data_IF_842502117669
#
_entry.id   IF_842502117669
#
_cell.length_a   1.000
_cell.length_b   1.000
_cell.length_c   1.000
_cell.angle_alpha   90.00
_cell.angle_beta   90.00
_cell.angle_gamma   90.00
#
_symmetry.space_group_name_H-M   'P 1'
#
loop_
_entity.id
_entity.type
_entity.pdbx_description
1 polymer ?
#
# COMPACT_ATOMS: atom_id res chain seq x y z
N UNK A 1 -1.35 9.95 21.72
CA UNK A 1 -2.22 9.67 22.96
C UNK A 1 -3.84 9.93 22.59
N UNK A 2 -4.43 8.56 23.47
CA UNK A 2 -5.80 9.03 23.42
C UNK A 2 -6.32 10.16 24.62
N UNK A 3 -5.37 10.50 25.18
CA UNK A 3 -5.64 11.98 26.04
C UNK A 3 -6.18 12.71 25.39
N UNK A 4 -6.34 13.20 24.17
CA UNK A 4 -7.12 13.92 22.89
C UNK A 4 -7.65 13.95 22.09
N UNK A 5 -8.71 14.51 21.50
CA UNK A 5 -9.59 14.47 20.58
C UNK A 5 -10.97 14.19 21.06
N UNK A 6 -11.68 14.11 20.03
CA UNK A 6 -12.89 13.52 20.42
C UNK A 6 -13.64 12.42 20.97
N UNK A 7 -12.81 11.80 21.09
CA UNK A 7 -13.47 10.25 22.45
C UNK A 7 -12.71 10.45 23.95
N UNK A 8 -12.41 11.31 23.80
CA UNK A 8 -10.94 11.11 25.54
C UNK A 8 -11.97 10.85 26.48
N UNK A 9 -13.27 11.13 26.74
CA UNK A 9 -14.09 11.01 27.74
C UNK A 9 -15.24 9.73 26.82
N UNK A 10 -15.20 9.28 26.42
CA UNK A 10 -16.30 8.36 25.59
C UNK A 10 -16.03 6.98 27.02
N UNK A 11 -17.37 6.22 27.21
CA UNK A 11 -17.21 5.25 28.49
C UNK A 11 -16.64 3.57 27.45
N UNK A 12 -16.66 2.40 28.21
CA UNK A 12 -16.86 1.88 27.25
C UNK A 12 -15.97 1.84 26.07
N UNK A 13 -14.50 2.24 25.86
CA UNK A 13 -13.59 2.28 24.98
C UNK A 13 -12.63 1.43 24.87
N UNK A 14 -12.14 0.36 24.22
CA UNK A 14 -11.18 0.14 24.10
C UNK A 14 -10.30 0.67 22.47
N UNK A 15 -9.10 1.07 22.86
CA UNK A 15 -8.58 1.23 21.29
C UNK A 15 -7.15 0.54 21.94
N UNK A 16 -6.58 0.36 20.33
CA UNK A 16 -5.44 -0.43 19.78
C UNK A 16 -4.47 0.95 18.96
N UNK A 17 -3.14 1.18 18.75
CA UNK A 17 -2.78 2.76 18.54
C UNK A 17 -2.70 1.35 16.79
N UNK A 18 -3.66 1.33 15.79
CA UNK A 18 -3.37 0.79 14.64
C UNK A 18 -2.42 0.06 14.47
N UNK A 19 -2.45 -1.20 15.39
CA UNK A 19 -1.56 -2.47 16.00
C UNK A 19 -1.94 -3.70 15.20
N UNK A 20 -3.60 -3.50 14.42
CA UNK A 20 -3.97 -4.86 14.36
C UNK A 20 -3.48 -5.33 12.96
N UNK A 21 -2.86 -5.28 12.29
CA UNK A 21 -2.22 -5.13 11.56
C UNK A 21 -0.72 -5.67 11.38
N UNK A 22 -0.29 -5.76 12.46
CA UNK A 22 1.04 -6.19 12.86
C UNK A 22 1.55 -7.80 13.53
N UNK A 23 1.78 -8.21 12.91
CA UNK A 23 2.62 -9.01 13.57
C UNK A 23 4.38 -9.02 12.99
N UNK A 24 5.23 -9.89 13.34
CA UNK A 24 6.50 -10.15 12.83
C UNK A 24 6.53 -10.85 11.36
N UNK A 25 5.42 -12.23 11.08
CA UNK A 25 5.67 -12.71 10.26
C UNK A 25 4.72 -12.15 8.88
N UNK A 26 3.99 -10.95 9.11
CA UNK A 26 3.20 -10.26 8.56
C UNK A 26 3.82 -8.75 7.88
N UNK A 27 4.52 -8.37 9.04
CA UNK A 27 5.59 -6.87 8.76
C UNK A 27 6.82 -7.44 7.71
N UNK A 28 7.01 -9.09 7.69
CA UNK A 28 8.12 -9.21 6.90
C UNK A 28 7.55 -10.00 5.51
N UNK A 29 6.44 -10.33 5.62
CA UNK A 29 5.38 -10.57 4.35
C UNK A 29 5.00 -9.64 3.47
N UNK A 30 4.27 -8.65 4.18
CA UNK A 30 4.11 -6.52 3.45
C UNK A 30 5.20 -6.03 3.50
N UNK A 31 6.97 -6.60 3.50
CA UNK A 31 8.34 -5.81 3.09
C UNK A 31 8.15 -6.54 1.41
N UNK A 32 8.26 -7.90 1.53
CA UNK A 32 9.24 -8.57 0.71
C UNK A 32 8.18 -8.74 -0.46
N UNK A 33 6.74 -8.44 -0.40
CA UNK A 33 6.02 -8.39 -1.28
C UNK A 33 6.08 -7.06 -1.56
N UNK A 34 6.51 -6.07 -1.36
CA UNK A 34 6.00 -4.50 -1.70
C UNK A 34 7.79 -4.29 -2.43
N UNK A 35 8.85 -4.99 -1.92
CA UNK A 35 9.88 -4.80 -2.67
C UNK A 35 9.90 -6.09 -4.16
N UNK A 36 9.12 -6.84 -3.95
CA UNK A 36 9.01 -7.70 -5.13
C UNK A 36 7.84 -6.73 -6.64
N UNK A 37 7.18 -6.42 -5.72
CA UNK A 37 6.58 -5.39 -6.82
C UNK A 37 6.82 -4.19 -7.46
N UNK A 38 7.89 -3.81 -6.88
CA UNK A 38 9.06 -2.75 -7.50
C UNK A 38 9.98 -3.32 -8.34
N UNK A 39 10.78 -5.00 -8.13
CA UNK A 39 11.13 -5.35 -9.17
C UNK A 39 9.87 -5.60 -10.26
N UNK A 40 8.57 -5.72 -10.12
CA UNK A 40 7.78 -6.11 -11.64
C UNK A 40 7.91 -5.19 -12.28
N UNK A 41 7.55 -3.52 -11.51
CA UNK A 41 7.89 -2.56 -12.32
C UNK A 41 9.11 -2.16 -12.81
N UNK A 42 10.11 -2.48 -12.35
CA UNK A 42 11.47 -1.85 -12.80
C UNK A 42 11.61 -3.04 -14.63
N UNK A 43 11.15 -4.02 -13.97
CA UNK A 43 11.51 -5.27 -15.36
C UNK A 43 10.70 -5.53 -16.31
N UNK A 44 9.32 -5.08 -15.93
CA UNK A 44 8.33 -5.68 -16.61
C UNK A 44 7.44 -4.24 -17.37
N UNK A 45 6.38 -4.32 -18.17
CA UNK A 45 5.58 -3.35 -17.98
C UNK A 45 4.80 -2.39 -17.28
N UNK A 46 4.63 -1.60 -16.94
CA UNK A 46 3.37 -0.89 -16.58
C UNK A 46 2.30 -0.37 -16.91
N UNK A 47 1.13 -1.00 -16.38
CA UNK A 47 0.53 -1.62 -15.36
C UNK A 47 0.37 -3.10 -15.53
N UNK A 48 1.09 -3.57 -16.81
CA UNK A 48 0.40 -5.25 -16.98
C UNK A 48 0.95 -6.19 -16.02
N UNK A 49 2.67 -5.47 -15.82
CA UNK A 49 3.31 -6.53 -15.08
C UNK A 49 3.33 -6.64 -13.23
N UNK A 50 2.13 -5.75 -13.23
CA UNK A 50 2.21 -5.21 -11.59
C UNK A 50 0.71 -6.22 -10.99
N UNK A 51 0.94 -6.91 -9.89
CA UNK A 51 -0.11 -7.32 -9.56
C UNK A 51 -1.31 -6.84 -8.97
N UNK A 52 -0.60 -5.70 -7.99
CA UNK A 52 -1.68 -5.26 -7.31
C UNK A 52 -2.01 -3.20 -7.38
N UNK A 53 -1.74 -2.99 -9.33
CA UNK A 53 -1.97 -2.10 -9.41
C UNK A 53 -3.44 -1.17 -8.77
N UNK A 54 -3.32 -0.09 -8.23
CA UNK A 54 -4.57 -0.13 -8.18
C UNK A 54 -5.31 1.11 -8.69
N UNK A 55 -4.65 2.12 -9.63
CA UNK A 55 -5.26 3.20 -10.13
C UNK A 55 -4.57 2.86 -12.15
N UNK A 56 -5.06 1.77 -12.35
CA UNK A 56 -4.69 1.67 -13.40
C UNK A 56 -4.96 2.57 -14.65
N UNK A 57 -5.97 3.14 -14.53
CA UNK A 57 -6.65 4.17 -15.54
C UNK A 57 -5.54 5.44 -15.94
N UNK A 58 -4.44 5.71 -14.93
CA UNK A 58 -3.71 6.64 -15.27
C UNK A 58 -2.60 6.26 -16.28
N UNK A 59 -2.66 4.64 -16.46
CA UNK A 59 -1.29 4.39 -17.02
C UNK A 59 -2.16 3.21 -18.70
N UNK A 60 -3.28 3.46 -18.65
CA UNK A 60 -4.62 3.76 -19.85
C UNK A 60 -4.87 4.73 -20.51
N UNK A 61 -3.57 5.69 -20.91
CA UNK A 61 -3.53 6.42 -21.85
C UNK A 61 -3.06 6.83 -23.13
N UNK A 62 -3.23 6.26 -23.94
CA UNK A 62 -2.62 6.91 -25.25
C UNK A 62 -1.40 7.50 -25.49
N UNK A 63 -0.37 7.48 -25.55
CA UNK A 63 0.59 8.60 -27.13
C UNK A 63 1.89 7.64 -26.75
N UNK A 64 2.57 7.79 -27.69
CA UNK A 64 3.37 6.62 -28.68
C UNK A 64 5.25 7.51 -27.99
N UNK A 65 6.01 7.00 -26.87
CA UNK A 65 7.05 7.25 -26.83
C UNK A 65 7.55 6.22 -27.46
N UNK A 66 7.48 5.78 -28.90
CA UNK A 66 7.88 5.69 -29.95
C UNK A 66 9.57 6.61 -30.34
N UNK A 67 10.51 6.08 -29.47
CA UNK A 67 11.78 6.41 -31.08
C UNK A 67 12.32 7.65 -30.39
N UNK A 68 13.37 8.23 -29.14
CA UNK A 68 14.70 8.86 -29.42
C UNK A 68 15.79 7.58 -29.61
#
# INVERSE_FOLDING_TARGET
>A
SFAQGPLKDAPNLICTPHTAWYSEQASLEMREAAATEIRRAITGRIPESLRNCVNKEFFVTTAPWSVI
#
